data_IF_560928094407
#
_entry.id   IF_560928094407
#
_cell.length_a   1.000
_cell.length_b   1.000
_cell.length_c   1.000
_cell.angle_alpha   90.00
_cell.angle_beta   90.00
_cell.angle_gamma   90.00
#
_symmetry.space_group_name_H-M   'P 1'
#
loop_
_entity.id
_entity.type
_entity.pdbx_description
1 polymer ?
#
# COMPACT_ATOMS: atom_id res chain seq x y z
N UNK A 1 26.80 -40.01 -45.47
CA UNK A 1 26.15 -40.24 -46.53
C UNK A 1 24.77 -39.53 -46.27
N UNK A 2 24.20 -38.37 -46.87
CA UNK A 2 22.85 -37.71 -46.98
C UNK A 2 22.03 -37.79 -46.21
N UNK A 3 20.85 -36.72 -46.17
CA UNK A 3 20.88 -35.11 -46.46
C UNK A 3 20.51 -34.50 -45.20
N UNK A 4 21.18 -32.73 -45.44
CA UNK A 4 20.54 -31.64 -45.09
C UNK A 4 19.52 -31.06 -45.71
N UNK A 5 18.53 -30.47 -45.59
CA UNK A 5 17.78 -30.40 -45.92
C UNK A 5 17.27 -28.61 -45.35
N UNK A 6 17.82 -27.48 -46.33
CA UNK A 6 17.40 -26.68 -46.11
C UNK A 6 16.14 -25.97 -46.52
N UNK A 7 15.85 -24.98 -45.25
CA UNK A 7 14.42 -24.33 -45.82
C UNK A 7 14.72 -22.66 -45.44
N UNK A 8 14.69 -22.44 -47.04
CA UNK A 8 15.01 -20.92 -47.41
C UNK A 8 13.68 -20.50 -48.08
N UNK A 9 12.75 -19.55 -46.92
CA UNK A 9 11.62 -19.07 -47.51
C UNK A 9 12.07 -17.33 -47.54
N UNK A 10 12.14 -16.77 -49.14
CA UNK A 10 12.50 -15.58 -49.51
C UNK A 10 11.10 -14.85 -49.02
N UNK A 11 11.39 -13.76 -48.68
CA UNK A 11 10.86 -12.04 -48.75
C UNK A 11 9.76 -12.13 -49.92
N UNK A 12 9.04 -11.32 -49.83
CA UNK A 12 7.89 -10.40 -50.32
C UNK A 12 7.88 -8.88 -49.66
N UNK A 13 8.11 -8.25 -49.86
CA UNK A 13 7.89 -6.93 -49.42
C UNK A 13 6.89 -6.63 -50.65
N UNK A 14 5.52 -5.98 -49.90
CA UNK A 14 4.64 -5.27 -50.96
C UNK A 14 4.48 -3.63 -50.46
N UNK A 15 5.33 -2.80 -51.14
CA UNK A 15 5.62 -1.42 -51.01
C UNK A 15 3.82 -1.28 -51.80
N UNK A 16 3.31 -0.82 -51.90
CA UNK A 16 2.01 0.29 -52.03
C UNK A 16 1.92 2.18 -52.40
N UNK A 17 2.39 2.53 -53.09
CA UNK A 17 2.59 3.35 -53.63
C UNK A 17 1.49 4.53 -53.40
N UNK A 18 1.59 5.32 -52.61
CA UNK A 18 1.30 6.75 -52.35
C UNK A 18 0.48 7.30 -53.97
N UNK A 19 -0.71 7.93 -53.49
CA UNK A 19 -1.51 8.69 -54.31
C UNK A 19 -1.45 9.89 -53.40
N UNK A 20 -1.11 11.06 -54.07
CA UNK A 20 -1.22 11.98 -53.66
C UNK A 20 -2.18 12.83 -53.25
N UNK A 21 -3.05 13.24 -52.25
CA UNK A 21 -4.11 14.17 -51.73
C UNK A 21 -3.66 15.18 -51.52
N UNK A 22 -4.22 16.55 -51.93
CA UNK A 22 -3.68 17.68 -51.97
C UNK A 22 -3.84 18.17 -50.48
N UNK A 23 -3.45 18.89 -49.41
CA UNK A 23 -3.60 18.86 -47.91
C UNK A 23 -4.08 20.44 -48.26
N UNK A 24 -5.45 20.66 -47.69
CA UNK A 24 -5.93 22.04 -47.51
C UNK A 24 -5.81 22.16 -45.82
N UNK A 25 -4.80 22.85 -45.53
CA UNK A 25 -4.82 23.44 -44.34
C UNK A 25 -6.10 23.95 -43.42
N UNK A 26 -6.72 23.03 -43.02
CA UNK A 26 -8.05 23.40 -41.92
C UNK A 26 -7.47 24.04 -40.66
N UNK A 27 -7.85 24.85 -40.42
CA UNK A 27 -7.52 25.95 -39.29
C UNK A 27 -8.18 25.42 -37.54
N UNK A 28 -6.37 25.28 -36.98
CA UNK A 28 -7.04 24.82 -35.26
C UNK A 28 -8.43 25.70 -35.14
N UNK A 29 -9.40 24.27 -34.72
CA UNK A 29 -10.14 24.83 -33.38
C UNK A 29 -9.49 23.50 -32.37
N UNK A 30 -9.27 24.37 -30.93
CA UNK A 30 -8.86 24.04 -30.11
C UNK A 30 -9.59 22.94 -29.58
N UNK A 31 -9.19 21.44 -29.52
CA UNK A 31 -9.75 20.70 -28.98
C UNK A 31 -9.62 20.89 -26.94
N UNK A 32 -10.57 22.02 -26.66
CA UNK A 32 -10.54 21.82 -24.86
C UNK A 32 -10.74 20.54 -24.46
N UNK A 33 -10.06 19.76 -23.88
CA UNK A 33 -10.33 18.45 -23.20
C UNK A 33 -10.70 18.88 -22.09
N UNK A 34 -12.38 18.40 -22.56
CA UNK A 34 -13.21 18.33 -21.24
C UNK A 34 -12.81 17.93 -20.20
N UNK A 35 -12.04 18.51 -19.20
CA UNK A 35 -11.75 17.92 -17.85
C UNK A 35 -13.05 17.18 -17.53
N UNK A 36 -13.45 15.55 -17.40
CA UNK A 36 -14.18 14.71 -16.92
C UNK A 36 -13.98 15.28 -15.48
N UNK A 37 -14.96 15.85 -15.04
CA UNK A 37 -15.22 15.59 -13.58
C UNK A 37 -15.65 14.61 -12.85
N UNK A 38 -14.67 13.79 -12.74
CA UNK A 38 -14.56 12.77 -11.61
C UNK A 38 -15.87 13.05 -10.46
N UNK A 39 -17.06 12.66 -10.07
CA UNK A 39 -18.07 12.96 -9.53
C UNK A 39 -18.19 11.64 -8.57
N UNK A 40 -17.04 10.79 -8.39
CA UNK A 40 -16.83 9.67 -7.99
C UNK A 40 -16.39 9.76 -7.02
N UNK A 41 -16.73 9.30 -5.86
CA UNK A 41 -16.32 9.09 -4.25
C UNK A 41 -15.10 8.95 -4.54
N UNK A 42 -14.03 9.52 -4.01
CA UNK A 42 -12.98 9.08 -4.13
C UNK A 42 -12.99 8.12 -2.63
N UNK A 43 -12.15 7.12 -2.52
CA UNK A 43 -11.96 6.61 -1.24
C UNK A 43 -11.06 7.43 -0.87
N UNK A 44 -9.79 7.78 -1.76
CA UNK A 44 -8.95 8.35 -0.81
C UNK A 44 -9.18 9.81 -0.12
N UNK A 45 -10.39 10.67 -0.38
CA UNK A 45 -10.71 11.93 -0.03
C UNK A 45 -11.21 11.33 1.53
N UNK A 46 -11.74 9.96 1.52
CA UNK A 46 -12.65 9.96 3.06
C UNK A 46 -11.72 9.74 4.05
N UNK A 47 -10.87 8.97 3.42
CA UNK A 47 -9.72 7.83 4.58
C UNK A 47 -9.07 9.01 5.60
N UNK A 48 -9.93 8.19 6.56
CA UNK A 48 -9.39 9.46 7.80
C UNK A 48 -8.07 8.58 8.70
N UNK A 49 -7.52 9.16 9.49
CA UNK A 49 -6.84 7.87 11.02
C UNK A 49 -7.40 8.68 12.25
N UNK A 50 -8.02 8.31 13.21
CA UNK A 50 -8.34 8.34 14.41
C UNK A 50 -7.37 8.00 15.62
N UNK A 51 -6.94 8.56 16.77
CA UNK A 51 -6.19 7.57 17.84
C UNK A 51 -6.95 8.12 19.07
N UNK A 52 -6.36 7.11 20.05
CA UNK A 52 -6.12 7.83 21.21
C UNK A 52 -4.73 7.59 21.91
N UNK A 53 -3.87 8.14 22.63
CA UNK A 53 -2.65 7.68 23.24
C UNK A 53 -2.65 7.70 24.42
N UNK A 54 -2.18 6.65 24.84
CA UNK A 54 -2.27 5.92 26.42
C UNK A 54 -0.98 5.71 27.43
N UNK A 55 -0.57 6.46 28.04
CA UNK A 55 0.82 6.22 28.80
C UNK A 55 1.96 6.87 27.63
N UNK A 56 1.68 7.91 26.99
CA UNK A 56 2.82 8.82 26.57
C UNK A 56 3.22 10.01 26.89
N UNK A 57 4.36 10.29 26.67
CA UNK A 57 4.67 11.56 27.42
C UNK A 57 4.30 12.69 26.60
N UNK A 58 4.33 14.09 26.36
CA UNK A 58 4.22 14.97 25.58
C UNK A 58 5.18 15.04 24.68
N UNK A 59 6.39 14.57 24.48
CA UNK A 59 7.37 14.63 23.36
C UNK A 59 7.02 12.70 22.73
N UNK A 60 6.52 12.04 23.22
CA UNK A 60 6.53 10.83 22.45
C UNK A 60 4.90 10.76 22.12
N UNK A 61 4.02 12.02 22.60
CA UNK A 61 2.74 11.86 21.88
C UNK A 61 3.10 12.53 20.35
N UNK A 62 3.80 13.65 20.80
CA UNK A 62 4.22 14.59 19.53
C UNK A 62 4.82 13.90 18.42
N UNK A 63 5.83 12.93 18.46
CA UNK A 63 6.88 11.79 17.79
C UNK A 63 5.48 10.86 17.35
N UNK A 64 4.62 10.06 17.95
CA UNK A 64 3.51 9.72 17.66
C UNK A 64 2.58 10.12 16.55
N UNK A 65 2.34 11.06 16.89
CA UNK A 65 1.25 12.27 15.94
C UNK A 65 1.36 12.62 15.14
N UNK A 66 2.89 13.02 14.47
CA UNK A 66 3.57 13.47 13.30
C UNK A 66 4.08 12.32 12.52
N UNK A 67 4.20 10.64 13.40
CA UNK A 67 4.01 9.51 12.21
C UNK A 67 2.82 9.58 12.10
N UNK A 68 1.82 9.22 12.65
CA UNK A 68 0.12 8.86 12.16
C UNK A 68 0.25 10.24 10.86
N UNK A 69 0.22 11.51 11.12
CA UNK A 69 0.15 12.11 9.96
C UNK A 69 0.87 11.85 9.25
N UNK A 70 2.14 11.36 8.90
CA UNK A 70 2.97 11.14 7.29
C UNK A 70 2.42 9.60 6.98
N UNK A 71 1.69 8.89 7.95
CA UNK A 71 1.37 7.56 7.54
C UNK A 71 -0.08 7.75 6.72
N UNK A 72 -0.71 8.62 7.29
CA UNK A 72 -2.20 9.32 6.39
C UNK A 72 -1.41 9.74 5.09
N UNK A 73 -0.38 10.55 4.68
CA UNK A 73 -0.27 11.17 3.63
C UNK A 73 0.36 10.04 2.63
N UNK A 74 1.13 9.45 3.35
CA UNK A 74 1.61 7.79 2.71
C UNK A 74 0.31 7.15 2.08
N UNK A 75 -0.30 6.71 2.83
CA UNK A 75 -1.32 5.71 2.09
C UNK A 75 -2.13 6.57 1.22
N UNK A 76 -2.67 7.93 1.42
CA UNK A 76 -3.25 8.73 0.23
C UNK A 76 -1.95 9.05 -0.97
N UNK A 77 -0.83 8.72 -0.93
CA UNK A 77 -0.12 9.09 -2.04
C UNK A 77 0.00 8.07 -3.16
N UNK A 78 -0.12 8.42 -4.66
CA UNK A 78 0.18 7.41 -5.52
C UNK A 78 1.35 6.51 -5.46
N UNK A 79 2.37 6.57 -5.14
CA UNK A 79 3.20 6.06 -4.70
C UNK A 79 2.77 4.67 -3.92
N UNK A 80 2.45 5.24 -2.85
CA UNK A 80 1.69 3.93 -2.07
C UNK A 80 0.62 3.08 -2.51
N UNK A 81 -0.17 3.62 -3.46
CA UNK A 81 -1.22 2.66 -4.62
C UNK A 81 -0.45 2.08 -4.90
N UNK A 82 0.75 2.62 -6.10
CA UNK A 82 1.16 1.66 -6.97
C UNK A 82 2.12 0.88 -6.39
N UNK A 83 2.50 0.89 -5.12
CA UNK A 83 3.39 -0.21 -4.62
C UNK A 83 2.87 -1.05 -4.06
N UNK A 84 1.36 -1.15 -3.60
CA UNK A 84 0.23 -2.40 -3.39
C UNK A 84 0.15 -3.10 -4.59
N UNK A 85 -0.64 -2.38 -5.46
CA UNK A 85 -0.86 -2.98 -6.57
C UNK A 85 0.22 -3.58 -7.51
N UNK A 86 0.97 -2.69 -7.38
CA UNK A 86 2.48 -4.00 -8.30
C UNK A 86 3.28 -4.82 -7.22
N UNK A 87 2.97 -5.20 -6.01
CA UNK A 87 3.69 -6.48 -5.08
C UNK A 87 3.90 -7.66 -5.59
N UNK A 88 5.11 -8.10 -5.61
CA UNK A 88 4.84 -9.58 -6.30
C UNK A 88 5.54 -10.64 -5.19
N UNK A 89 5.25 -11.36 -5.30
CA UNK A 89 5.27 -12.46 -4.18
C UNK A 89 6.13 -13.57 -4.93
N UNK A 90 6.69 -14.60 -5.65
CA UNK A 90 6.71 -16.01 -5.89
C UNK A 90 6.43 -15.41 -7.70
N UNK A 91 6.98 -14.70 -8.10
CA UNK A 91 6.48 -13.93 -9.53
C UNK A 91 5.26 -13.62 -9.76
N UNK A 92 4.36 -13.23 -8.94
CA UNK A 92 2.33 -13.17 -8.85
C UNK A 92 2.82 -11.82 -8.37
N UNK A 93 1.77 -11.14 -9.17
CA UNK A 93 1.11 -9.77 -8.51
C UNK A 93 0.38 -10.47 -7.79
N UNK A 94 0.43 -10.78 -5.71
CA UNK A 94 -0.22 -10.89 -4.91
C UNK A 94 1.06 -10.65 -3.73
N UNK A 95 -0.21 -10.73 -2.45
CA UNK A 95 0.70 -10.68 -0.94
C UNK A 95 0.40 -12.23 -1.11
N UNK A 96 1.39 -12.64 -0.17
CA UNK A 96 1.32 -13.88 0.60
C UNK A 96 -0.01 -13.52 1.81
N UNK A 97 -0.70 -14.75 2.02
CA UNK A 97 -1.92 -14.96 2.91
C UNK A 97 -2.72 -13.69 2.84
N UNK A 98 -2.82 -13.34 1.69
CA UNK A 98 -3.91 -12.00 1.54
C UNK A 98 -5.52 -12.52 1.40
N UNK A 99 -5.95 -13.60 2.30
CA UNK A 99 -6.74 -14.33 2.28
C UNK A 99 -7.62 -14.67 1.21
N UNK A 100 -6.99 -14.31 0.05
CA UNK A 100 -7.22 -14.90 -1.78
C UNK A 100 -7.82 -12.88 -1.97
N UNK A 101 -7.40 -12.18 -1.47
CA UNK A 101 -7.82 -11.30 -2.11
C UNK A 101 -6.92 -10.66 -3.22
N UNK A 102 -6.89 -10.05 -4.12
CA UNK A 102 -6.04 -9.59 -5.21
C UNK A 102 -5.22 -8.11 -4.42
N UNK A 103 -4.32 -7.72 -5.09
CA UNK A 103 -3.53 -6.56 -4.49
C UNK A 103 -4.68 -5.29 -4.34
N UNK A 104 -5.84 -5.28 -5.52
CA UNK A 104 -6.64 -4.60 -5.78
C UNK A 104 -7.62 -4.09 -4.60
N UNK A 105 -8.19 -5.70 -4.14
CA UNK A 105 -9.00 -5.44 -2.81
C UNK A 105 -8.44 -5.41 -1.67
N UNK A 106 -6.96 -5.62 -1.62
CA UNK A 106 -6.37 -5.48 -0.31
C UNK A 106 -5.95 -3.60 -0.35
N UNK A 107 -5.80 -3.29 -1.33
CA UNK A 107 -5.42 -1.50 -1.27
C UNK A 107 -7.41 -1.24 -0.71
N UNK A 108 -8.16 -1.36 -1.80
CA UNK A 108 -9.64 -1.39 -1.30
C UNK A 108 -10.11 -1.08 0.11
N UNK A 109 -9.46 -2.79 0.51
CA UNK A 109 -9.94 -3.35 2.00
C UNK A 109 -9.48 -2.21 3.19
N UNK A 110 -8.25 -1.72 2.92
CA UNK A 110 -7.14 -1.09 3.91
C UNK A 110 -7.80 0.71 3.61
N UNK A 111 -8.23 1.21 2.51
CA UNK A 111 -8.72 2.55 2.75
C UNK A 111 -10.54 1.85 2.88
N UNK A 112 -11.26 1.38 3.30
CA UNK A 112 -12.43 1.40 3.40
C UNK A 112 -12.84 1.38 5.06
N UNK A 113 -11.28 0.62 5.47
CA UNK A 113 -11.10 0.67 7.24
C UNK A 113 -12.47 0.04 8.36
N UNK A 114 -12.39 -1.26 7.32
CA UNK A 114 -13.46 -2.32 8.49
C UNK A 114 -12.53 -3.40 9.22
N UNK A 115 -12.71 -2.81 10.39
CA UNK A 115 -12.03 -3.59 11.40
C UNK A 115 -12.93 -4.83 12.26
N UNK A 116 -12.42 -5.98 12.36
CA UNK A 116 -13.21 -7.08 13.14
C UNK A 116 -13.63 -7.07 13.95
N UNK A 117 -13.61 -5.76 14.66
CA UNK A 117 -14.12 -5.76 16.18
C UNK A 117 -15.43 -4.70 15.76
N UNK A 118 -15.11 -3.52 15.23
CA UNK A 118 -16.29 -2.80 14.77
C UNK A 118 -16.23 -2.76 12.99
N UNK A 119 -17.13 -3.85 12.46
CA UNK A 119 -16.88 -4.06 11.58
C UNK A 119 -18.25 -3.03 10.69
N UNK A 120 -18.18 -1.87 10.47
CA UNK A 120 -18.58 -0.94 10.40
C UNK A 120 -17.77 -0.50 8.97
N UNK A 121 -18.00 0.21 7.87
CA UNK A 121 -16.77 0.82 6.74
C UNK A 121 -17.23 2.50 6.80
N UNK A 122 -16.82 3.18 7.54
CA UNK A 122 -16.10 4.45 7.58
C UNK A 122 -15.32 5.69 7.59
N UNK A 123 -14.22 4.51 6.99
CA UNK A 123 -12.62 5.17 5.81
C UNK A 123 -11.75 5.63 6.85
N UNK A 124 -11.76 5.02 8.21
CA UNK A 124 -11.15 5.32 8.75
C UNK A 124 -10.19 4.30 9.82
N UNK A 125 -8.78 4.57 10.02
CA UNK A 125 -7.98 3.81 10.77
C UNK A 125 -7.98 4.43 12.19
N UNK A 126 -8.82 3.17 13.21
CA UNK A 126 -9.13 3.75 14.53
C UNK A 126 -7.73 2.65 15.10
N UNK A 127 -6.79 4.02 16.17
CA UNK A 127 -6.03 3.51 16.77
C UNK A 127 -5.64 3.86 17.74
N UNK A 128 -6.02 2.87 18.70
CA UNK A 128 -6.02 2.82 20.13
C UNK A 128 -4.80 2.21 20.49
N UNK A 129 -3.92 3.36 21.05
CA UNK A 129 -2.05 2.79 21.13
C UNK A 129 -1.92 3.01 22.32
N UNK A 130 -1.30 1.99 23.08
CA UNK A 130 -0.97 2.05 24.68
C UNK A 130 1.00 1.88 24.80
N UNK A 131 1.36 3.06 25.03
CA UNK A 131 2.85 3.20 25.55
C UNK A 131 3.28 1.70 26.33
N UNK A 132 3.70 0.80 26.47
CA UNK A 132 4.40 0.12 27.61
C UNK A 132 6.01 -0.12 27.57
N UNK A 133 6.96 -0.65 28.30
CA UNK A 133 8.09 -1.13 28.52
C UNK A 133 8.38 -2.39 28.63
N UNK A 134 9.33 -3.22 28.06
CA UNK A 134 9.79 -4.62 27.99
C UNK A 134 10.80 -4.35 27.30
N UNK A 135 11.74 -5.60 27.53
CA UNK A 135 13.37 -5.73 27.36
C UNK A 135 13.35 -6.95 26.32
N UNK A 136 12.01 -7.20 26.09
CA UNK A 136 11.72 -8.41 24.87
C UNK A 136 12.32 -7.67 23.52
N UNK A 137 12.11 -8.77 22.60
CA UNK A 137 11.91 -8.17 20.98
C UNK A 137 10.88 -7.96 20.23
N UNK A 138 9.83 -8.03 20.86
CA UNK A 138 8.47 -7.65 20.75
C UNK A 138 8.63 -5.85 20.37
N UNK A 139 8.34 -5.20 19.35
CA UNK A 139 8.07 -4.14 18.98
C UNK A 139 7.16 -3.34 19.25
N UNK A 140 5.67 -3.92 18.56
CA UNK A 140 4.42 -3.91 19.10
C UNK A 140 3.97 -5.35 19.09
N UNK A 141 2.28 -4.90 19.55
CA UNK A 141 1.48 -6.18 19.51
C UNK A 141 0.10 -5.68 19.65
N UNK A 142 -1.25 -6.65 19.34
CA UNK A 142 -1.93 -6.89 18.93
C UNK A 142 -3.11 -7.86 19.73
N UNK A 143 -4.46 -8.21 20.48
CA UNK A 143 -4.73 -9.15 20.28
C UNK A 143 -6.18 -9.16 19.38
N UNK A 144 -7.03 -10.25 18.71
CA UNK A 144 -7.84 -10.31 18.65
C UNK A 144 -9.17 -9.65 18.99
N UNK A 145 -9.18 -9.76 20.40
CA UNK A 145 -10.14 -9.30 20.86
C UNK A 145 -10.19 -8.23 21.62
N UNK A 146 -9.54 -7.21 21.52
CA UNK A 146 -9.26 -5.85 21.87
C UNK A 146 -9.22 -4.91 20.51
N UNK A 147 -9.37 -3.59 20.97
CA UNK A 147 -9.10 -2.52 19.85
C UNK A 147 -7.50 -1.92 19.95
N UNK A 148 -7.11 -2.61 21.52
CA UNK A 148 -5.60 -1.93 21.93
C UNK A 148 -4.77 -2.30 21.36
N UNK A 149 -3.72 -1.61 20.98
CA UNK A 149 -2.40 -1.75 20.43
C UNK A 149 -1.24 -1.30 21.11
N UNK A 150 -0.37 -2.06 21.56
CA UNK A 150 1.11 -1.91 22.36
C UNK A 150 1.99 -1.52 21.96
N UNK A 151 2.72 -0.49 22.13
CA UNK A 151 4.23 -0.18 21.87
C UNK A 151 5.00 -0.09 22.45
N UNK A 152 6.21 -0.59 21.92
CA UNK A 152 6.97 -0.82 23.26
C UNK A 152 8.13 0.40 23.39
N UNK A 153 8.09 0.95 24.22
CA UNK A 153 8.94 2.34 24.36
C UNK A 153 10.26 2.18 24.20
N UNK A 154 11.00 0.68 24.24
CA UNK A 154 12.43 0.22 24.25
C UNK A 154 12.57 0.84 22.33
N UNK A 155 11.71 0.55 21.74
CA UNK A 155 11.61 0.35 20.19
C UNK A 155 11.27 1.76 19.74
N UNK A 156 10.24 2.50 20.04
CA UNK A 156 9.65 3.52 19.84
C UNK A 156 10.06 5.15 19.74
N UNK A 157 10.97 4.64 21.62
CA UNK A 157 11.99 6.12 21.10
C UNK A 157 12.92 6.26 20.67
N UNK A 158 14.26 5.13 19.77
CA UNK A 158 14.83 5.26 19.37
C UNK A 158 14.48 5.05 17.57
N UNK A 159 13.32 4.74 17.43
CA UNK A 159 12.78 4.39 15.76
C UNK A 159 12.61 5.99 14.94
N UNK A 160 12.47 5.77 14.12
CA UNK A 160 12.16 6.89 13.01
C UNK A 160 11.21 7.13 12.50
N UNK A 161 10.48 7.71 12.25
CA UNK A 161 9.21 8.15 12.19
C UNK A 161 8.32 7.34 11.07
N UNK A 162 9.26 6.79 10.36
CA UNK A 162 9.15 5.69 9.59
C UNK A 162 8.68 4.61 9.61
N UNK A 163 9.73 4.34 10.95
CA UNK A 163 9.66 3.07 11.83
C UNK A 163 8.50 2.97 12.75
N UNK A 164 7.93 3.92 13.47
CA UNK A 164 6.52 4.12 14.11
C UNK A 164 5.57 3.98 13.09
N UNK A 165 5.22 4.71 12.19
CA UNK A 165 4.10 4.70 11.23
C UNK A 165 4.15 2.86 10.82
N UNK A 166 5.37 2.39 10.61
CA UNK A 166 5.18 0.61 9.93
C UNK A 166 4.60 -0.08 11.39
N UNK A 167 5.31 0.08 12.34
CA UNK A 167 4.94 -0.72 13.52
C UNK A 167 3.27 -0.27 13.83
N UNK A 168 2.19 1.04 13.75
CA UNK A 168 1.37 1.22 13.67
C UNK A 168 0.38 0.29 12.41
N UNK A 169 0.76 0.73 11.67
CA UNK A 169 0.79 -0.23 10.12
C UNK A 169 0.35 -1.19 10.64
N UNK A 170 1.54 -2.05 10.60
CA UNK A 170 1.16 -3.29 10.74
C UNK A 170 0.47 -3.83 12.07
N UNK A 171 0.32 -3.19 13.33
CA UNK A 171 -0.45 -3.82 14.01
C UNK A 171 -2.02 -3.12 13.71
N UNK A 172 -1.82 -2.37 13.46
CA UNK A 172 -3.67 -2.45 12.53
C UNK A 172 -4.02 -3.00 11.28
N UNK A 173 -3.05 -3.94 10.49
CA UNK A 173 -3.61 -4.45 9.40
C UNK A 173 -4.27 -5.94 10.03
N UNK A 174 -3.62 -6.00 11.32
CA UNK A 174 -4.28 -7.24 12.13
C UNK A 174 -5.71 -6.85 12.51
N UNK A 175 -6.08 -6.01 13.19
CA UNK A 175 -7.45 -5.00 13.15
C UNK A 175 -8.08 -5.13 12.02
N UNK A 176 -7.98 -5.52 10.93
CA UNK A 176 -8.74 -5.32 9.21
C UNK A 176 -8.87 -7.07 9.21
N UNK A 177 -8.07 -7.50 9.97
CA UNK A 177 -7.78 -9.34 9.60
C UNK A 177 -7.09 -9.76 8.75
N UNK A 178 -6.00 -9.37 8.84
CA UNK A 178 -4.95 -9.65 7.78
C UNK A 178 -3.83 -10.40 8.86
N UNK A 179 -3.25 -11.49 8.62
CA UNK A 179 -2.78 -12.36 9.30
C UNK A 179 -1.25 -12.65 8.85
N UNK A 180 -0.10 -12.84 9.10
CA UNK A 180 0.84 -13.63 9.12
C UNK A 180 1.21 -15.19 9.71
N UNK A 181 2.18 -15.63 9.54
CA UNK A 181 3.35 -16.32 9.90
C UNK A 181 3.95 -16.32 11.30
N UNK A 182 3.53 -17.51 11.98
CA UNK A 182 4.01 -17.07 13.42
C UNK A 182 5.60 -17.21 13.51
N UNK A 183 6.04 -18.45 12.91
CA UNK A 183 7.15 -18.57 13.00
C UNK A 183 7.94 -17.60 11.70
N UNK A 184 9.15 -17.29 12.13
CA UNK A 184 10.15 -16.57 11.18
C UNK A 184 10.09 -17.21 9.65
N UNK A 185 10.03 -16.95 8.69
CA UNK A 185 10.41 -17.73 7.71
C UNK A 185 10.60 -16.90 6.24
N UNK A 186 11.14 -17.22 5.40
CA UNK A 186 11.15 -16.49 3.87
C UNK A 186 10.19 -15.44 3.45
N UNK A 187 8.75 -16.25 3.42
CA UNK A 187 7.45 -16.24 2.94
C UNK A 187 6.93 -14.52 3.75
N UNK A 188 7.35 -14.70 5.40
CA UNK A 188 6.84 -13.67 6.07
C UNK A 188 7.36 -11.96 5.64
N UNK A 189 8.06 -11.91 4.88
CA UNK A 189 8.26 -10.02 4.49
C UNK A 189 7.19 -10.14 3.97
N UNK A 190 6.75 -10.95 2.96
CA UNK A 190 5.68 -11.06 1.66
C UNK A 190 4.28 -10.91 2.14
N UNK A 191 3.91 -11.18 3.47
CA UNK A 191 2.62 -10.81 4.03
C UNK A 191 2.06 -9.64 4.03
N UNK A 192 0.58 -9.20 4.05
CA UNK A 192 -0.01 -8.31 4.04
C UNK A 192 0.85 -7.38 5.14
N UNK A 193 1.01 -7.51 6.67
CA UNK A 193 1.42 -6.69 7.62
C UNK A 193 2.49 -6.50 7.26
N UNK A 194 3.59 -7.68 7.07
CA UNK A 194 4.99 -6.98 7.21
C UNK A 194 5.21 -6.04 5.71
N UNK A 195 4.47 -6.50 4.59
CA UNK A 195 5.14 -6.16 3.19
C UNK A 195 4.27 -4.57 3.02
N UNK A 196 3.14 -4.07 3.29
CA UNK A 196 2.28 -3.05 3.58
C UNK A 196 3.41 -2.10 4.74
N UNK A 197 3.64 -2.13 5.71
CA UNK A 197 4.65 -1.76 6.51
C UNK A 197 5.98 -1.40 5.97
N UNK A 198 6.28 -2.15 5.81
CA UNK A 198 8.11 -1.59 4.64
C UNK A 198 7.50 -0.60 3.86
N UNK A 199 6.50 -1.09 3.13
CA UNK A 199 6.05 0.25 1.87
C UNK A 199 5.69 1.69 2.67
N UNK A 200 5.04 2.03 3.62
CA UNK A 200 4.98 2.60 4.34
C UNK A 200 6.33 3.03 4.97
N UNK A 201 7.21 2.54 5.61
CA UNK A 201 8.37 3.29 5.95
C UNK A 201 8.79 4.01 5.21
N UNK A 202 8.91 3.44 3.87
CA UNK A 202 10.20 3.69 2.94
C UNK A 202 9.34 4.78 2.56
N UNK A 203 7.96 5.71 2.46
CA UNK A 203 7.14 6.22 1.84
C UNK A 203 7.52 7.25 3.28
N UNK A 204 7.41 7.26 4.14
CA UNK A 204 7.54 8.11 5.40
C UNK A 204 8.78 8.38 5.45
N UNK A 205 9.61 7.90 4.80
CA UNK A 205 11.22 8.02 5.39
C UNK A 205 11.96 9.26 4.39
N UNK A 206 10.76 9.18 3.25
CA UNK A 206 11.19 10.08 2.20
C UNK A 206 10.66 11.91 2.43
N UNK A 207 9.34 12.04 3.15
CA UNK A 207 8.69 13.05 3.54
C UNK A 207 9.42 13.41 4.36
#
# INVERSE_FOLDING_TARGET
MRFLTLFLVLLSLNLKARQNNTFKPQSNKSKKSKKLKNNGNNLLDKFQISYQLNGFSEEQEAKMELALEKLKIAVKSEEFKQAVLNHIYKGQRRFYKSKGMTNQEVYDHILRGVEDLSPIEDFEMDLKLTLYHSKTNTVGYTYPNTNEIWVNDKYFNKYTLGEVANNAMHEWLHKIGFEHSYYNNPDRPYTVPYAIGEIIEDIVNKL
#
